data_IF_231147029794
#
_entry.id   IF_231147029794
#
_cell.length_a   1.000
_cell.length_b   1.000
_cell.length_c   1.000
_cell.angle_alpha   90.00
_cell.angle_beta   90.00
_cell.angle_gamma   90.00
#
_symmetry.space_group_name_H-M   'P 1'
#
loop_
_entity.id
_entity.type
_entity.pdbx_description
1 polymer ?
#
# COMPACT_ATOMS: atom_id res chain seq x y z
N UNK A 1 -3.78 12.50 18.94
CA UNK A 1 -2.95 13.36 18.56
C UNK A 1 -3.04 14.13 16.83
N UNK A 2 -2.66 15.44 16.49
CA UNK A 2 -2.74 15.91 15.22
C UNK A 2 -2.02 14.83 14.16
N UNK A 3 -0.41 14.49 14.54
CA UNK A 3 0.02 13.06 13.43
C UNK A 3 -0.71 11.99 13.27
N UNK A 4 -1.09 11.68 13.91
CA UNK A 4 -1.98 10.38 13.97
C UNK A 4 -3.23 11.03 13.01
N UNK A 5 -4.35 11.58 13.66
CA UNK A 5 -5.54 11.95 13.52
C UNK A 5 -5.82 12.53 11.47
N UNK A 6 -4.66 13.24 11.27
CA UNK A 6 -4.38 14.22 10.03
C UNK A 6 -3.48 12.86 9.65
N UNK A 7 -2.27 12.53 9.43
CA UNK A 7 -1.41 11.42 8.58
C UNK A 7 -2.18 10.40 8.52
N UNK A 8 -3.02 9.91 9.77
CA UNK A 8 -3.73 8.30 9.33
C UNK A 8 -4.59 8.55 8.03
N UNK A 9 -5.34 9.69 8.42
CA UNK A 9 -6.49 10.29 7.35
C UNK A 9 -6.07 10.55 5.52
N UNK A 10 -4.62 10.95 5.64
CA UNK A 10 -3.86 11.32 4.45
C UNK A 10 -3.19 9.88 4.06
N UNK A 11 -2.91 8.93 4.77
CA UNK A 11 -2.37 7.42 4.25
C UNK A 11 -3.39 6.47 3.45
N UNK A 12 -4.95 6.64 4.35
CA UNK A 12 -6.12 6.37 4.18
C UNK A 12 -6.83 6.49 2.77
N UNK A 13 -6.24 7.99 2.73
CA UNK A 13 -6.55 8.35 1.23
C UNK A 13 -6.21 8.21 -0.07
N UNK A 14 -4.75 7.86 -0.09
CA UNK A 14 -3.87 7.71 -0.58
C UNK A 14 -3.52 6.18 -1.07
N UNK A 15 -3.87 5.28 -0.25
CA UNK A 15 -3.77 3.65 -0.43
C UNK A 15 -5.40 3.29 -1.35
N UNK A 16 -6.33 4.55 -0.50
CA UNK A 16 -7.62 4.42 -1.69
C UNK A 16 -7.64 5.04 -2.99
N UNK A 17 -6.75 5.71 -3.19
CA UNK A 17 -6.51 6.19 -4.74
C UNK A 17 -5.79 5.41 -5.22
N UNK A 18 -4.47 4.58 -4.96
CA UNK A 18 -4.12 3.31 -5.51
C UNK A 18 -4.55 2.26 -5.65
N UNK A 19 -5.73 1.72 -4.65
CA UNK A 19 -6.80 0.86 -4.96
C UNK A 19 -7.07 1.04 -5.93
N UNK A 20 -8.29 2.21 -6.10
CA UNK A 20 -9.78 2.62 -6.90
C UNK A 20 -8.54 3.00 -8.88
N UNK A 21 -7.26 2.73 -9.19
CA UNK A 21 -6.52 2.57 -9.92
C UNK A 21 -6.39 4.05 -10.47
N UNK A 22 -6.16 4.84 -9.44
CA UNK A 22 -5.88 6.11 -9.90
C UNK A 22 -4.45 7.00 -9.34
N UNK A 23 -4.02 5.79 -8.81
CA UNK A 23 -2.43 6.34 -8.36
C UNK A 23 -1.43 6.88 -9.06
N UNK A 24 -0.28 7.28 -8.38
CA UNK A 24 1.01 8.05 -9.04
C UNK A 24 2.10 7.49 -8.50
N UNK A 25 3.39 7.22 -9.24
CA UNK A 25 4.26 6.35 -8.39
C UNK A 25 4.91 7.45 -7.35
N UNK A 26 4.61 8.86 -7.35
CA UNK A 26 4.71 9.84 -6.37
C UNK A 26 4.20 9.83 -5.28
N UNK A 27 2.71 9.21 -5.48
CA UNK A 27 2.42 8.68 -4.69
C UNK A 27 2.42 7.28 -3.04
N UNK A 28 3.34 6.74 -3.09
CA UNK A 28 3.68 5.26 -3.33
C UNK A 28 4.73 5.85 -2.37
N UNK A 29 5.66 7.14 -2.45
CA UNK A 29 6.88 7.56 -1.78
C UNK A 29 6.26 8.78 -0.96
N UNK A 30 5.17 9.17 -1.48
CA UNK A 30 3.97 10.08 0.12
C UNK A 30 3.69 9.44 0.80
N UNK A 31 3.41 7.72 0.54
CA UNK A 31 2.89 7.08 2.08
C UNK A 31 4.04 6.91 2.46
N UNK A 32 5.44 6.56 2.28
CA UNK A 32 6.60 6.54 3.04
C UNK A 32 6.89 7.58 3.59
N UNK A 33 6.74 8.71 3.20
CA UNK A 33 7.28 10.03 3.87
C UNK A 33 6.11 10.45 5.09
N UNK A 34 4.57 10.02 4.61
CA UNK A 34 3.68 10.33 5.63
C UNK A 34 3.65 9.02 7.25
N UNK A 35 4.30 8.06 6.66
CA UNK A 35 4.71 7.23 7.63
C UNK A 35 5.54 7.65 9.17
N UNK A 36 6.73 8.23 8.05
CA UNK A 36 8.02 8.74 9.23
C UNK A 36 7.36 9.69 9.76
N UNK A 37 6.22 10.47 9.23
CA UNK A 37 6.05 11.97 10.25
C UNK A 37 5.21 11.51 11.39
N UNK A 38 4.44 10.16 11.03
CA UNK A 38 3.81 9.91 12.28
C UNK A 38 4.43 9.27 13.53
N UNK A 39 4.99 7.94 12.99
CA UNK A 39 6.26 7.25 13.47
C UNK A 39 7.14 8.41 14.73
N UNK A 40 7.15 7.88 15.88
CA UNK A 40 7.91 8.73 17.24
C UNK A 40 7.20 9.69 17.27
N UNK A 41 6.25 10.40 16.82
CA UNK A 41 5.82 11.75 16.73
C UNK A 41 4.47 11.62 17.55
N UNK A 42 3.76 10.80 18.18
CA UNK A 42 2.96 10.28 18.48
C UNK A 42 2.11 10.51 19.55
N UNK A 43 1.27 10.71 20.62
CA UNK A 43 1.44 10.77 22.60
C UNK A 43 1.37 9.23 22.74
N UNK A 44 0.95 8.14 21.68
CA UNK A 44 0.30 7.30 22.09
C UNK A 44 0.71 6.11 21.06
N UNK A 45 1.27 4.49 21.59
CA UNK A 45 1.60 3.95 20.04
C UNK A 45 0.49 3.40 19.30
N UNK A 46 -0.86 3.48 19.24
CA UNK A 46 -1.64 3.43 18.28
C UNK A 46 -0.82 4.67 16.91
N UNK A 47 0.03 5.41 16.64
CA UNK A 47 0.10 6.10 15.50
C UNK A 47 1.01 5.11 15.27
N UNK A 48 1.92 4.58 16.09
CA UNK A 48 3.14 4.15 15.28
C UNK A 48 2.46 2.70 15.06
N UNK A 49 1.50 1.85 15.37
CA UNK A 49 0.99 0.79 15.01
C UNK A 49 0.83 1.09 13.79
N UNK A 50 -0.41 2.31 13.05
CA UNK A 50 -0.58 2.77 12.13
C UNK A 50 0.13 3.42 11.21
N UNK A 51 1.35 3.03 11.43
CA UNK A 51 2.46 3.94 10.47
C UNK A 51 3.51 2.24 9.85
N UNK A 52 3.71 1.38 10.92
CA UNK A 52 4.40 0.31 10.35
C UNK A 52 4.27 -0.58 9.92
N UNK A 53 2.80 -1.06 9.48
CA UNK A 53 2.19 -2.12 8.65
C UNK A 53 2.44 -1.36 7.42
N UNK A 54 1.80 -0.01 6.57
CA UNK A 54 2.23 0.73 5.61
C UNK A 54 3.70 0.59 5.11
N UNK A 55 4.63 1.06 6.17
CA UNK A 55 5.65 0.68 6.01
C UNK A 55 6.78 -0.26 5.58
N UNK A 56 6.01 -1.41 6.04
CA UNK A 56 6.64 -3.00 5.91
C UNK A 56 5.62 -3.29 4.59
N UNK A 57 4.41 -3.07 4.06
CA UNK A 57 4.01 -2.88 3.11
C UNK A 57 4.65 -2.50 1.66
N UNK A 58 5.39 -1.39 2.05
CA UNK A 58 5.63 -0.54 1.11
C UNK A 58 7.63 -1.33 0.81
N UNK A 59 8.10 -1.89 1.83
CA UNK A 59 9.21 -2.54 2.11
C UNK A 59 9.09 -3.39 1.55
N UNK A 60 8.30 -4.41 1.42
CA UNK A 60 8.30 -5.63 1.11
C UNK A 60 7.44 -6.24 0.02
N UNK A 61 6.77 -5.10 -0.63
CA UNK A 61 5.42 -5.29 -1.96
C UNK A 61 5.25 -4.01 -2.86
N UNK A 62 6.49 -3.52 -2.32
CA UNK A 62 6.92 -2.66 -3.33
C UNK A 62 6.69 -2.25 -4.85
N UNK A 63 6.56 -3.85 -5.30
CA UNK A 63 6.22 -4.26 -6.38
C UNK A 63 4.59 -4.48 -7.10
N UNK A 64 3.72 -4.71 -6.04
CA UNK A 64 2.58 -4.70 -5.62
C UNK A 64 1.79 -3.21 -5.97
N UNK A 65 2.34 -2.49 -5.31
CA UNK A 65 1.76 -0.90 -5.43
C UNK A 65 2.13 -0.25 -6.76
N UNK A 66 3.46 -0.26 -7.27
CA UNK A 66 3.92 -0.03 -8.33
C UNK A 66 3.24 -0.97 -9.50
N UNK A 67 2.62 -2.17 -9.53
CA UNK A 67 1.90 -2.23 -10.23
C UNK A 67 -0.02 -2.02 -10.27
N UNK A 68 -0.27 -1.87 -9.49
CA UNK A 68 -1.70 -1.08 -8.98
C UNK A 68 -1.47 0.39 -10.02
N UNK A 69 -0.61 1.10 -9.83
CA UNK A 69 -0.26 2.15 -10.51
C UNK A 69 -0.17 1.93 -12.25
N UNK A 70 0.99 0.87 -12.08
CA UNK A 70 0.98 1.02 -13.95
C UNK A 70 0.35 0.50 -14.27
N UNK A 71 -1.01 -0.38 -13.98
CA UNK A 71 -2.34 -1.16 -14.62
C UNK A 71 -3.49 -1.35 -13.86
N UNK A 72 -3.65 0.69 -14.38
CA UNK A 72 -4.66 1.01 -13.34
C UNK A 72 -6.36 0.24 -13.52
N UNK A 73 -6.53 -0.53 -14.70
CA UNK A 73 -7.47 -1.28 -15.34
C UNK A 73 -7.73 -2.20 -14.50
N UNK A 74 -6.82 -3.08 -14.85
CA UNK A 74 -6.57 -4.56 -14.30
C UNK A 74 -6.46 -4.72 -12.95
N UNK A 75 -6.27 -3.57 -11.96
CA UNK A 75 -5.89 -3.76 -10.44
C UNK A 75 -7.58 -3.68 -9.99
N UNK A 76 -8.24 -3.28 -10.67
CA UNK A 76 -9.81 -3.39 -10.44
C UNK A 76 -10.24 -4.77 -10.72
N UNK A 77 -9.71 -5.26 -11.41
CA UNK A 77 -10.64 -6.42 -12.17
C UNK A 77 -9.87 -7.80 -11.07
N UNK A 78 -8.20 -7.57 -11.04
CA UNK A 78 -7.58 -8.77 -10.19
C UNK A 78 -6.26 -8.48 -9.42
N UNK A 79 -5.81 -8.88 -8.38
CA UNK A 79 -4.96 -8.76 -7.70
C UNK A 79 -3.29 -9.24 -8.31
N UNK A 80 -2.36 -8.20 -7.83
CA UNK A 80 -1.01 -8.43 -8.14
C UNK A 80 -0.83 -9.76 -7.58
N UNK A 81 0.10 -10.67 -8.04
CA UNK A 81 0.86 -11.80 -7.45
C UNK A 81 0.44 -12.49 -6.40
N UNK A 82 -1.47 -12.42 -6.52
CA UNK A 82 -2.13 -12.91 -5.31
C UNK A 82 -3.24 -14.11 -5.77
N UNK A 83 -3.11 -14.32 -7.39
CA UNK A 83 -4.79 -14.84 -7.40
C UNK A 83 -4.56 -16.19 -6.88
N UNK A 84 -3.61 -16.73 -6.38
CA UNK A 84 -3.55 -17.83 -5.82
C UNK A 84 -2.32 -18.27 -4.76
N UNK A 85 -2.01 -17.08 -3.75
CA UNK A 85 -0.75 -17.74 -2.78
C UNK A 85 -1.38 -18.92 -1.54
N UNK A 86 -2.51 -18.86 -1.42
CA UNK A 86 -3.01 -20.19 -0.67
C UNK A 86 -3.18 -21.74 -1.59
N UNK A 87 -3.73 -21.21 -2.87
CA UNK A 87 -3.75 -22.40 -4.17
C UNK A 87 -2.49 -22.86 -4.59
N UNK A 88 -2.59 -24.45 -4.54
CA UNK A 88 -1.70 -24.81 -5.68
C UNK A 88 -1.12 -24.96 -6.80
N UNK A 89 0.51 -24.03 -7.02
CA UNK A 89 0.77 -23.82 -8.52
C UNK A 89 0.61 -25.19 -9.01
N UNK A 90 -0.68 -25.03 -10.06
CA UNK A 90 -0.56 -25.67 -11.31
C UNK A 90 0.29 -24.99 -12.65
N UNK A 91 0.82 -25.93 -12.94
CA UNK A 91 1.84 -25.60 -13.87
C UNK A 91 1.32 -25.67 -15.18
N UNK A 92 1.27 -24.12 -16.04
CA UNK A 92 0.51 -24.32 -17.55
C UNK A 92 2.08 -23.62 -18.43
N UNK A 93 2.46 -24.28 -18.53
CA UNK A 93 3.37 -24.20 -19.79
C UNK A 93 2.40 -24.41 -21.00
N UNK A 94 2.29 -23.48 -22.12
CA UNK A 94 1.61 -24.05 -23.80
C UNK A 94 0.51 -23.91 -23.79
N UNK A 95 -0.64 -24.04 -25.08
CA UNK A 95 -0.18 -23.13 -26.22
C UNK A 95 -1.37 -22.07 -26.51
#
# INVERSE_FOLDING_TARGET
CSPCREGTGWMEKILKKIEYGKGELKDIDLLWDIQRKIEGNTICPLGDAAAWPVAAAIRHFRDEFEWHVLHPEECLARNYGLAHYADPIENSVTT
#
